data_IF_902711300431
#
_entry.id   IF_902711300431
#
_cell.length_a   1.000
_cell.length_b   1.000
_cell.length_c   1.000
_cell.angle_alpha   90.00
_cell.angle_beta   90.00
_cell.angle_gamma   90.00
#
_symmetry.space_group_name_H-M   'P 1'
#
loop_
_entity.id
_entity.type
_entity.pdbx_description
1 polymer ?
#
# COMPACT_ATOMS: atom_id res chain seq x y z
N UNK A 1 25.21 -27.22 -53.66
CA UNK A 1 24.71 -27.56 -52.37
C UNK A 1 25.00 -26.19 -51.92
N UNK A 2 23.50 -25.29 -51.82
CA UNK A 2 23.20 -24.04 -51.06
C UNK A 2 22.34 -24.00 -49.38
N UNK A 3 23.51 -23.28 -48.58
CA UNK A 3 23.24 -22.67 -47.31
C UNK A 3 22.76 -21.34 -47.42
N UNK A 4 21.65 -21.15 -47.24
CA UNK A 4 20.77 -19.36 -46.70
C UNK A 4 22.20 -18.49 -46.16
N UNK A 5 22.06 -17.17 -46.80
CA UNK A 5 22.65 -16.31 -46.54
C UNK A 5 20.96 -15.39 -45.95
N UNK A 6 21.37 -15.08 -44.48
CA UNK A 6 20.16 -14.83 -43.74
C UNK A 6 20.21 -12.97 -44.18
N UNK A 7 19.11 -12.68 -44.38
CA UNK A 7 19.10 -11.05 -45.16
C UNK A 7 18.94 -10.70 -43.84
N UNK A 8 20.20 -9.43 -43.23
CA UNK A 8 20.16 -8.58 -42.79
C UNK A 8 19.50 -7.56 -43.16
N UNK A 9 18.24 -7.11 -42.73
CA UNK A 9 17.59 -5.71 -43.36
C UNK A 9 17.86 -5.00 -42.85
N UNK A 10 19.00 -4.39 -43.44
CA UNK A 10 20.49 -3.36 -42.68
C UNK A 10 19.39 -1.81 -43.48
N UNK A 11 18.58 -1.61 -43.20
CA UNK A 11 17.69 -0.71 -43.70
C UNK A 11 17.72 0.60 -42.49
N UNK A 12 18.45 0.68 -41.62
CA UNK A 12 18.54 1.54 -40.58
C UNK A 12 19.93 2.41 -40.26
N UNK A 13 19.95 3.41 -40.77
CA UNK A 13 20.90 4.21 -40.81
C UNK A 13 21.28 4.84 -39.65
N UNK A 14 20.62 4.78 -38.60
CA UNK A 14 20.89 5.42 -37.21
C UNK A 14 20.31 4.27 -36.36
N UNK A 15 21.06 3.01 -35.80
CA UNK A 15 20.85 1.88 -34.85
C UNK A 15 20.27 2.70 -33.43
N UNK A 16 19.38 2.46 -33.10
CA UNK A 16 18.82 2.81 -31.74
C UNK A 16 20.03 2.26 -30.19
N UNK A 17 20.71 2.71 -29.58
CA UNK A 17 21.47 2.41 -28.49
C UNK A 17 20.67 1.20 -27.52
N UNK A 18 20.97 -0.06 -27.08
CA UNK A 18 20.89 -0.73 -26.27
C UNK A 18 20.21 -0.18 -24.91
N UNK A 19 19.24 -0.56 -24.27
CA UNK A 19 18.92 0.59 -23.11
C UNK A 19 17.49 1.91 -23.20
N UNK A 20 17.95 2.66 -24.43
CA UNK A 20 16.97 3.57 -24.85
C UNK A 20 15.82 3.60 -24.69
N UNK A 21 15.32 2.48 -25.06
CA UNK A 21 13.94 1.79 -24.97
C UNK A 21 13.75 1.71 -23.48
N UNK A 22 13.91 1.22 -22.81
CA UNK A 22 13.87 0.83 -21.36
C UNK A 22 13.28 2.17 -20.25
N UNK A 23 14.71 2.74 -20.49
CA UNK A 23 14.92 4.32 -19.71
C UNK A 23 13.78 5.08 -20.48
N UNK A 24 13.39 5.38 -21.18
CA UNK A 24 12.30 6.45 -22.12
C UNK A 24 11.33 5.45 -21.10
N UNK A 25 10.93 4.48 -21.17
CA UNK A 25 9.80 4.01 -20.31
C UNK A 25 9.54 4.25 -18.98
N UNK A 26 10.58 3.80 -18.26
CA UNK A 26 11.05 4.20 -16.79
C UNK A 26 10.31 5.61 -16.51
N UNK A 27 11.04 6.58 -17.55
CA UNK A 27 10.71 8.23 -17.42
C UNK A 27 9.11 8.13 -17.45
N UNK A 28 8.57 7.47 -18.83
CA UNK A 28 7.04 8.05 -19.30
C UNK A 28 6.50 7.08 -17.77
N UNK A 29 6.82 6.42 -17.62
CA UNK A 29 5.70 5.82 -16.17
C UNK A 29 5.84 6.28 -14.76
N UNK A 30 7.30 6.57 -14.64
CA UNK A 30 7.08 7.62 -13.43
C UNK A 30 6.45 8.62 -13.41
N UNK A 31 6.71 9.72 -15.36
CA UNK A 31 6.24 11.15 -15.15
C UNK A 31 4.42 11.01 -15.04
N UNK A 32 4.05 9.56 -15.61
CA UNK A 32 2.48 9.54 -15.68
C UNK A 32 2.31 9.33 -14.30
N UNK A 33 3.37 8.59 -13.40
CA UNK A 33 2.58 8.51 -11.88
C UNK A 33 2.82 9.33 -11.16
N UNK A 34 3.54 10.39 -10.63
CA UNK A 34 3.85 11.45 -10.52
C UNK A 34 3.36 13.05 -10.52
N UNK A 35 2.90 13.19 -11.83
CA UNK A 35 2.19 14.18 -12.32
C UNK A 35 2.83 15.13 -12.35
N UNK A 36 4.05 15.19 -12.44
CA UNK A 36 4.86 16.35 -12.38
C UNK A 36 4.47 17.99 -12.62
N UNK A 37 4.73 18.65 -12.10
CA UNK A 37 4.21 20.43 -12.22
C UNK A 37 5.31 20.48 -12.98
N UNK A 38 6.58 20.59 -13.06
CA UNK A 38 7.97 21.05 -14.32
C UNK A 38 8.55 19.68 -14.66
N UNK A 39 8.11 19.21 -15.73
CA UNK A 39 8.74 17.92 -16.64
C UNK A 39 10.13 17.91 -16.68
N UNK A 40 10.81 19.10 -16.81
CA UNK A 40 12.26 19.33 -17.25
C UNK A 40 13.14 18.94 -16.12
N UNK A 41 12.16 19.89 -14.91
CA UNK A 41 13.31 19.85 -13.25
C UNK A 41 13.21 18.48 -12.99
N UNK A 42 12.11 17.28 -13.22
CA UNK A 42 11.52 16.20 -12.86
C UNK A 42 12.44 15.42 -13.58
N UNK A 43 12.59 15.82 -14.93
CA UNK A 43 13.09 14.66 -15.94
C UNK A 43 15.05 14.58 -15.36
N UNK A 44 15.36 16.14 -15.26
CA UNK A 44 17.16 16.22 -14.39
C UNK A 44 17.09 15.49 -13.08
N UNK A 45 16.07 15.20 -12.12
CA UNK A 45 16.05 15.00 -10.82
C UNK A 45 16.00 13.21 -11.08
N UNK A 46 15.02 12.53 -12.33
CA UNK A 46 15.11 11.20 -12.41
C UNK A 46 16.62 10.92 -13.21
N UNK A 47 16.78 11.30 -13.70
CA UNK A 47 18.39 10.87 -14.67
C UNK A 47 19.66 11.04 -13.30
N UNK A 48 19.53 11.94 -12.64
CA UNK A 48 20.14 12.22 -11.28
C UNK A 48 20.34 11.00 -10.22
N UNK A 49 18.84 10.89 -9.75
CA UNK A 49 18.46 9.67 -9.05
C UNK A 49 19.17 8.44 -9.60
N UNK A 50 18.98 8.59 -10.66
CA UNK A 50 19.16 6.50 -11.65
C UNK A 50 20.38 6.44 -11.33
N UNK A 51 21.18 7.54 -11.99
CA UNK A 51 22.89 7.22 -12.03
C UNK A 51 23.58 7.53 -10.17
N UNK A 52 22.88 8.19 -9.38
CA UNK A 52 23.36 7.82 -8.16
C UNK A 52 23.03 6.35 -7.30
N UNK A 53 21.54 5.94 -7.47
CA UNK A 53 21.21 4.56 -7.17
C UNK A 53 22.01 3.31 -7.91
N UNK A 54 22.32 3.37 -9.14
CA UNK A 54 23.08 2.61 -9.55
C UNK A 54 24.48 2.80 -9.22
N UNK A 55 25.63 3.85 -9.31
CA UNK A 55 26.58 3.92 -8.32
C UNK A 55 26.40 3.39 -6.82
N UNK A 56 25.66 3.11 -6.30
CA UNK A 56 25.45 2.83 -4.92
C UNK A 56 24.71 1.37 -4.87
N UNK A 57 24.09 0.73 -6.45
CA UNK A 57 23.42 -0.79 -6.23
C UNK A 57 25.16 -1.32 -6.51
N UNK A 58 25.66 -0.84 -7.74
CA UNK A 58 26.31 -1.63 -8.82
C UNK A 58 25.83 -2.16 -9.99
N UNK A 59 24.36 -2.05 -10.33
CA UNK A 59 23.57 -2.72 -11.24
C UNK A 59 22.50 -2.15 -11.57
N UNK A 60 21.67 -1.83 -12.54
CA UNK A 60 21.22 -1.17 -13.37
C UNK A 60 20.02 -0.77 -12.31
N UNK A 61 19.38 -0.12 -12.02
CA UNK A 61 18.15 -0.03 -11.39
C UNK A 61 17.12 -0.26 -12.59
N UNK A 62 16.74 -0.18 -13.78
CA UNK A 62 16.04 -0.66 -14.45
C UNK A 62 15.78 -1.96 -14.97
N UNK A 63 17.17 -3.05 -14.29
CA UNK A 63 16.90 -4.23 -14.54
C UNK A 63 16.55 -5.18 -13.27
N UNK A 64 16.48 -4.58 -12.30
CA UNK A 64 15.98 -5.28 -10.85
C UNK A 64 14.95 -4.52 -10.74
N UNK A 65 14.13 -4.97 -9.94
CA UNK A 65 12.84 -4.32 -9.72
C UNK A 65 12.96 -4.25 -8.29
N UNK A 66 14.09 -4.49 -7.19
CA UNK A 66 14.26 -3.98 -6.12
C UNK A 66 15.14 -3.15 -6.34
N UNK A 67 16.43 -2.94 -6.89
CA UNK A 67 16.87 -1.91 -7.16
C UNK A 67 15.95 -0.55 -8.07
N UNK A 68 14.83 -1.02 -8.66
CA UNK A 68 14.17 0.08 -9.10
C UNK A 68 13.07 0.38 -7.76
N UNK A 69 12.58 -0.70 -7.26
CA UNK A 69 11.87 0.22 -5.89
C UNK A 69 12.75 1.23 -5.06
N UNK A 70 13.91 0.94 -4.77
CA UNK A 70 14.99 1.88 -4.09
C UNK A 70 15.18 2.96 -4.72
N UNK A 71 15.65 3.11 -5.93
CA UNK A 71 14.88 4.25 -7.27
C UNK A 71 14.01 4.90 -6.81
N UNK A 72 12.50 4.65 -6.91
CA UNK A 72 11.21 5.34 -6.66
C UNK A 72 11.80 5.65 -5.42
N UNK A 73 11.74 4.99 -4.29
CA UNK A 73 11.78 5.55 -3.37
C UNK A 73 12.64 7.32 -2.76
N UNK A 74 13.54 7.35 -3.53
CA UNK A 74 14.53 8.27 -3.58
C UNK A 74 13.91 9.24 -4.17
N UNK A 75 13.51 9.14 -5.60
CA UNK A 75 12.81 9.93 -6.49
C UNK A 75 11.70 10.65 -5.65
N UNK A 76 10.97 10.25 -5.21
CA UNK A 76 9.14 10.37 -4.70
C UNK A 76 9.78 11.46 -3.69
N UNK A 77 10.83 11.06 -2.85
CA UNK A 77 11.10 11.83 -1.75
C UNK A 77 12.06 12.82 -1.95
N UNK A 78 12.65 13.06 -3.31
CA UNK A 78 13.05 14.48 -3.70
C UNK A 78 12.33 15.21 -4.12
N UNK A 79 11.31 14.42 -5.42
CA UNK A 79 10.33 15.25 -5.92
C UNK A 79 9.65 16.21 -5.07
N UNK A 80 8.98 15.47 -3.72
CA UNK A 80 8.43 16.02 -2.72
C UNK A 80 9.25 17.22 -2.07
N UNK A 81 10.75 16.90 -2.07
CA UNK A 81 11.34 18.03 -1.43
C UNK A 81 11.76 19.16 -2.17
N UNK A 82 11.77 19.25 -3.85
CA UNK A 82 11.67 20.33 -4.76
C UNK A 82 10.31 21.07 -5.27
N UNK A 83 9.30 20.73 -4.68
CA UNK A 83 7.93 20.47 -4.63
C UNK A 83 7.58 20.76 -5.92
N UNK A 84 7.74 19.37 -6.70
CA UNK A 84 7.62 19.05 -8.17
C UNK A 84 6.79 18.12 -7.98
N UNK A 85 5.51 17.99 -6.91
CA UNK A 85 4.63 17.47 -6.92
C UNK A 85 3.35 18.31 -7.74
N UNK A 86 2.25 17.29 -8.34
CA UNK A 86 0.90 18.14 -9.00
C UNK A 86 0.32 18.67 -7.21
N UNK A 87 0.12 19.87 -7.37
CA UNK A 87 -0.09 20.56 -5.98
C UNK A 87 -1.81 20.07 -5.80
N UNK A 88 -1.87 19.27 -4.88
CA UNK A 88 -3.31 19.05 -4.23
C UNK A 88 -4.01 20.21 -3.75
N UNK A 89 -3.67 21.10 -4.42
CA UNK A 89 -4.58 22.77 -3.80
C UNK A 89 -5.75 22.85 -3.63
N UNK A 90 -6.20 21.76 -2.73
CA UNK A 90 -7.48 21.41 -1.85
C UNK A 90 -7.37 21.72 -0.47
N UNK A 91 -6.01 21.72 -0.14
CA UNK A 91 -5.28 21.65 1.67
C UNK A 91 -4.85 22.21 1.84
N UNK A 92 -4.47 23.87 1.31
CA UNK A 92 -3.18 25.13 1.59
C UNK A 92 -3.70 25.58 2.18
N UNK A 93 -5.24 26.30 1.92
CA UNK A 93 -5.66 27.27 2.72
C UNK A 93 -6.49 26.85 3.98
N UNK A 94 -6.21 26.62 4.90
CA UNK A 94 -6.09 26.46 6.50
C UNK A 94 -4.89 27.07 7.38
N UNK A 95 -4.59 28.33 6.97
CA UNK A 95 -3.90 29.10 7.83
C UNK A 95 -4.06 30.39 8.33
N UNK A 96 -5.42 30.12 8.86
CA UNK A 96 -5.64 30.89 10.06
C UNK A 96 -6.32 30.38 11.14
N UNK A 97 -5.14 31.12 12.25
CA UNK A 97 -5.06 30.41 13.51
C UNK A 97 -6.50 30.41 14.06
N UNK A 98 -7.31 29.55 14.47
CA UNK A 98 -8.54 29.02 14.71
C UNK A 98 -8.64 29.13 16.46
N UNK A 99 -9.02 30.24 16.89
CA UNK A 99 -9.17 30.34 18.22
C UNK A 99 -9.33 28.59 18.77
N UNK A 100 -9.44 28.74 20.30
CA UNK A 100 -9.26 27.51 20.83
C UNK A 100 -10.82 27.05 20.96
N UNK A 101 -12.08 27.86 21.50
CA UNK A 101 -13.00 28.01 21.06
C UNK A 101 -13.97 27.70 19.82
N UNK A 102 -13.89 27.76 18.97
CA UNK A 102 -13.50 27.30 17.35
C UNK A 102 -13.85 26.29 17.00
N UNK A 103 -12.28 25.38 17.81
CA UNK A 103 -12.17 23.99 17.12
C UNK A 103 -13.57 23.04 17.99
N UNK A 104 -13.59 23.70 19.17
CA UNK A 104 -14.85 22.67 19.81
C UNK A 104 -16.44 22.51 19.29
N UNK A 105 -16.42 23.95 19.03
CA UNK A 105 -17.44 24.04 18.20
C UNK A 105 -17.78 23.32 16.61
N UNK A 106 -16.14 23.76 16.46
CA UNK A 106 -16.49 23.13 14.85
C UNK A 106 -16.46 21.39 14.71
N UNK A 107 -15.93 20.69 15.84
CA UNK A 107 -15.94 19.46 15.65
C UNK A 107 -17.30 18.97 16.82
N UNK A 108 -18.22 19.62 17.14
CA UNK A 108 -19.24 19.43 16.98
C UNK A 108 -20.56 19.46 16.34
N UNK A 109 -20.56 20.45 15.52
CA UNK A 109 -21.39 20.66 14.25
C UNK A 109 -21.14 19.79 13.02
N UNK A 110 -20.03 19.29 12.96
CA UNK A 110 -19.11 18.45 12.06
C UNK A 110 -19.99 17.01 11.92
N UNK A 111 -20.21 16.81 13.60
CA UNK A 111 -20.58 15.23 13.70
C UNK A 111 -22.25 14.99 13.54
N UNK A 112 -22.68 16.54 13.89
CA UNK A 112 -24.15 16.25 13.98
C UNK A 112 -24.90 16.34 12.64
N UNK A 113 -23.90 17.47 11.45
CA UNK A 113 -24.82 17.02 10.34
C UNK A 113 -24.69 15.68 9.41
N UNK A 114 -23.87 14.90 10.16
CA UNK A 114 -22.78 13.31 9.42
C UNK A 114 -24.15 12.26 10.27
N UNK A 115 -24.52 12.59 11.20
CA UNK A 115 -25.74 11.32 12.27
C UNK A 115 -26.66 11.34 11.88
N UNK A 116 -27.11 11.99 10.43
CA UNK A 116 -28.68 11.91 10.40
C UNK A 116 -29.06 10.79 8.84
N UNK A 117 -28.45 9.87 8.94
CA UNK A 117 -28.51 8.57 8.55
C UNK A 117 -28.21 7.07 8.47
N UNK A 118 -28.78 6.35 8.75
CA UNK A 118 -28.64 4.85 8.66
C UNK A 118 -27.63 4.33 9.48
N UNK A 119 -28.38 3.41 10.39
CA UNK A 119 -27.85 2.84 11.79
C UNK A 119 -26.37 1.89 11.69
N UNK A 120 -26.33 1.12 10.31
CA UNK A 120 -25.23 0.47 10.09
C UNK A 120 -23.88 0.92 9.21
N UNK A 121 -24.14 2.06 8.66
CA UNK A 121 -22.76 3.00 8.88
C UNK A 121 -22.35 3.57 10.10
N UNK A 122 -22.85 3.40 10.92
CA UNK A 122 -22.70 4.10 12.39
C UNK A 122 -21.78 4.07 12.93
N UNK A 123 -21.70 2.00 13.22
CA UNK A 123 -20.36 1.92 13.88
C UNK A 123 -18.87 2.11 13.23
N UNK A 124 -19.04 2.11 12.19
CA UNK A 124 -17.75 2.68 11.03
C UNK A 124 -17.44 4.19 11.68
N UNK A 125 -18.44 5.11 11.11
CA UNK A 125 -18.51 6.05 11.83
C UNK A 125 -18.55 6.68 12.96
N UNK A 126 -18.46 6.38 14.08
CA UNK A 126 -18.40 5.90 15.50
C UNK A 126 -16.70 5.79 15.79
N UNK A 127 -16.09 4.42 14.97
CA UNK A 127 -14.93 4.57 15.13
C UNK A 127 -13.89 5.42 14.42
N UNK A 128 -14.62 6.11 13.31
CA UNK A 128 -13.59 7.11 12.72
C UNK A 128 -13.26 8.43 13.53
N UNK A 129 -14.74 8.75 14.20
CA UNK A 129 -15.21 10.05 15.01
C UNK A 129 -14.40 9.78 15.84
N UNK A 130 -14.29 8.72 16.92
CA UNK A 130 -13.57 8.55 18.18
C UNK A 130 -11.95 8.71 18.29
N UNK A 131 -11.39 7.62 16.89
CA UNK A 131 -10.42 8.26 16.24
C UNK A 131 -10.18 9.31 16.31
N UNK A 132 -10.22 10.19 15.54
CA UNK A 132 -10.38 11.82 14.92
C UNK A 132 -10.26 12.68 16.50
N UNK A 133 -11.00 12.62 17.37
CA UNK A 133 -11.51 13.10 18.46
C UNK A 133 -10.34 12.68 19.24
N UNK A 134 -9.92 11.41 19.85
CA UNK A 134 -8.33 10.99 20.58
C UNK A 134 -7.46 11.21 19.53
N UNK A 135 -6.93 11.35 18.40
CA UNK A 135 -5.64 12.16 18.19
C UNK A 135 -5.80 13.92 18.33
N UNK A 136 -6.64 14.28 17.85
CA UNK A 136 -6.61 15.74 18.45
C UNK A 136 -6.43 16.17 19.83
N UNK A 137 -6.99 15.57 20.52
CA UNK A 137 -6.94 15.12 21.71
C UNK A 137 -5.06 15.44 22.45
N UNK A 138 -4.91 14.44 22.09
CA UNK A 138 -3.96 13.84 21.97
C UNK A 138 -2.47 14.77 21.73
N UNK A 139 -2.69 15.18 20.40
CA UNK A 139 -1.97 16.51 19.59
C UNK A 139 -1.88 17.83 20.43
N UNK A 140 -3.14 17.91 20.85
CA UNK A 140 -3.37 19.26 22.00
C UNK A 140 -2.46 19.46 23.10
N UNK A 141 -2.76 17.57 24.02
CA UNK A 141 -1.89 17.68 24.80
C UNK A 141 -0.12 17.73 24.93
N UNK A 142 0.28 17.21 23.74
CA UNK A 142 1.12 17.30 23.44
C UNK A 142 2.07 18.89 23.06
N UNK A 143 0.80 19.54 22.78
CA UNK A 143 1.62 20.83 22.58
C UNK A 143 1.52 21.56 23.73
N UNK A 144 0.82 21.02 24.58
CA UNK A 144 0.71 21.63 26.06
C UNK A 144 1.89 21.30 27.23
N UNK A 145 2.64 20.10 26.63
CA UNK A 145 3.65 19.82 27.15
C UNK A 145 3.34 18.22 27.76
N UNK A 146 2.02 17.96 27.47
CA UNK A 146 2.11 16.65 28.95
C UNK A 146 1.78 15.77 28.12
N UNK A 147 3.17 14.77 28.54
CA UNK A 147 3.59 13.34 27.66
C UNK A 147 2.59 12.40 28.12
N UNK A 148 1.64 12.10 27.18
CA UNK A 148 0.56 11.03 27.18
C UNK A 148 0.89 9.95 26.74
N UNK A 149 0.92 8.80 27.52
CA UNK A 149 1.50 7.49 27.07
C UNK A 149 0.83 7.09 26.01
N UNK A 150 1.44 6.64 24.83
CA UNK A 150 0.90 5.76 23.56
C UNK A 150 0.98 4.23 23.74
N UNK A 151 -0.09 4.08 23.69
CA UNK A 151 -0.30 1.97 23.31
C UNK A 151 0.33 1.94 22.46
N UNK A 152 1.45 0.86 22.43
CA UNK A 152 2.13 -0.06 21.48
C UNK A 152 0.84 -0.65 20.64
N UNK A 153 1.21 0.58 18.88
CA UNK A 153 0.10 -0.15 17.87
C UNK A 153 0.14 -1.44 17.95
N UNK A 154 -1.39 -2.30 18.65
CA UNK A 154 -1.29 -3.55 18.15
C UNK A 154 -1.61 -3.29 16.84
N UNK A 155 -1.05 -3.33 15.50
CA UNK A 155 -0.77 -3.52 14.09
C UNK A 155 -1.68 -4.63 14.08
N UNK A 156 -2.12 -3.80 12.56
CA UNK A 156 -3.93 -4.40 11.98
C UNK A 156 -3.20 -4.99 10.81
N UNK A 157 -2.04 -6.14 11.27
CA UNK A 157 -1.40 -6.95 9.87
C UNK A 157 -2.01 -8.26 9.45
N UNK A 158 -2.78 -8.60 10.31
CA UNK A 158 -3.20 -9.90 10.03
C UNK A 158 -3.73 -10.31 9.01
N UNK A 159 -4.11 -9.28 7.92
CA UNK A 159 -4.66 -9.60 6.53
C UNK A 159 -3.82 -9.38 5.67
N UNK A 160 -2.84 -8.83 5.67
CA UNK A 160 -1.59 -8.95 5.02
C UNK A 160 -0.54 -10.32 4.96
N UNK A 161 -0.68 -10.57 6.02
CA UNK A 161 0.58 -11.96 6.29
C UNK A 161 -0.47 -12.78 6.29
N UNK A 162 -1.82 -13.22 5.88
CA UNK A 162 -2.68 -14.06 5.66
C UNK A 162 -2.23 -14.84 4.06
N UNK A 163 -2.29 -14.00 3.12
CA UNK A 163 -2.45 -13.82 1.86
C UNK A 163 -0.82 -14.47 0.93
N UNK A 164 0.34 -14.04 1.94
CA UNK A 164 1.82 -14.35 1.65
C UNK A 164 2.17 -15.56 2.40
N UNK A 165 1.30 -16.35 2.83
CA UNK A 165 1.41 -17.54 3.95
C UNK A 165 1.22 -18.60 3.19
N UNK A 166 0.38 -18.80 2.04
CA UNK A 166 -0.17 -20.04 1.18
C UNK A 166 0.76 -20.21 -0.21
N UNK A 167 1.83 -19.26 -0.34
CA UNK A 167 2.76 -20.14 -0.98
C UNK A 167 4.44 -20.97 -0.30
N UNK A 168 4.25 -20.25 1.17
CA UNK A 168 5.56 -20.96 1.60
C UNK A 168 5.35 -22.04 2.88
N UNK A 169 4.26 -22.69 2.59
CA UNK A 169 4.06 -23.71 3.31
C UNK A 169 5.23 -24.88 2.52
N UNK A 170 6.48 -24.07 3.68
CA UNK A 170 7.20 -25.48 3.37
C UNK A 170 6.65 -26.88 4.68
N UNK A 171 6.54 -28.01 3.81
CA UNK A 171 6.51 -28.84 4.61
C UNK A 171 7.06 -29.31 5.98
N UNK A 172 6.38 -28.50 6.95
CA UNK A 172 6.68 -28.63 8.62
C UNK A 172 5.74 -29.69 8.92
N UNK A 173 6.63 -30.74 9.23
CA UNK A 173 6.36 -31.91 9.85
C UNK A 173 6.26 -31.38 11.18
N UNK A 174 4.74 -32.07 11.35
CA UNK A 174 4.00 -32.06 12.86
C UNK A 174 4.94 -33.07 13.89
N UNK A 175 4.93 -32.55 14.85
CA UNK A 175 5.60 -33.79 15.72
C UNK A 175 3.93 -34.46 16.53
N UNK A 176 4.17 -35.77 16.84
CA UNK A 176 3.05 -36.54 16.82
C UNK A 176 2.00 -36.00 17.28
N UNK A 177 2.43 -35.24 19.19
CA UNK A 177 1.28 -34.70 20.02
C UNK A 177 0.81 -33.37 19.33
N UNK A 178 1.32 -32.67 17.94
CA UNK A 178 0.43 -31.79 17.44
C UNK A 178 -0.57 -32.33 16.14
N UNK A 179 -0.11 -33.20 15.37
CA UNK A 179 -0.72 -34.00 14.28
C UNK A 179 -1.76 -34.60 15.16
N UNK A 180 -1.65 -34.91 16.63
CA UNK A 180 -2.91 -35.94 17.36
C UNK A 180 -3.91 -34.27 17.41
N UNK A 181 -3.43 -33.36 17.58
CA UNK A 181 -4.16 -32.24 18.40
C UNK A 181 -5.36 -31.66 17.09
N UNK A 182 -4.33 -31.56 15.66
CA UNK A 182 -5.06 -31.29 14.24
C UNK A 182 -6.14 -32.05 14.32
N UNK A 183 -5.59 -33.63 13.97
CA UNK A 183 -6.68 -34.79 13.87
C UNK A 183 -8.26 -34.80 14.46
N UNK A 184 -7.78 -34.71 15.68
CA UNK A 184 -8.81 -35.13 17.23
C UNK A 184 -9.96 -33.40 17.18
N UNK A 185 -9.11 -32.44 16.64
CA UNK A 185 -9.95 -30.84 16.18
C UNK A 185 -10.80 -31.29 15.33
N UNK A 186 -10.32 -31.42 14.49
CA UNK A 186 -10.94 -31.78 12.91
C UNK A 186 -12.04 -32.74 12.58
N UNK A 187 -11.74 -33.96 13.58
CA UNK A 187 -12.83 -35.01 13.59
C UNK A 187 -13.55 -34.41 14.58
N UNK A 188 -14.00 -33.64 16.28
CA UNK A 188 -14.41 -32.94 16.76
C UNK A 188 -15.16 -31.90 15.71
N UNK A 189 -14.91 -31.00 15.36
CA UNK A 189 -15.41 -29.58 14.09
C UNK A 189 -16.11 -30.51 13.32
N UNK A 190 -15.88 -31.66 12.51
CA UNK A 190 -16.49 -32.54 11.86
C UNK A 190 -17.75 -33.19 12.55
N UNK A 191 -17.66 -33.78 13.22
CA UNK A 191 -19.09 -34.54 13.97
C UNK A 191 -19.95 -33.28 14.40
N UNK A 192 -19.32 -31.76 14.83
CA UNK A 192 -20.24 -31.05 15.63
C UNK A 192 -21.13 -31.03 13.92
N UNK A 193 -20.49 -30.18 12.57
CA UNK A 193 -21.16 -30.05 11.52
C UNK A 193 -22.09 -31.02 11.09
N UNK A 194 -21.66 -32.53 11.28
CA UNK A 194 -22.78 -33.96 11.28
C UNK A 194 -24.04 -33.28 11.71
N UNK A 195 -24.17 -33.25 13.03
CA UNK A 195 -24.93 -32.82 14.32
C UNK A 195 -25.83 -32.02 13.62
N UNK A 196 -25.24 -30.78 13.54
CA UNK A 196 -26.13 -29.62 13.44
C UNK A 196 -26.61 -29.98 11.91
N UNK A 197 -26.08 -30.55 11.13
CA UNK A 197 -26.51 -30.75 9.55
C UNK A 197 -27.97 -31.66 9.89
N UNK A 198 -27.69 -32.62 11.03
CA UNK A 198 -28.96 -33.56 11.05
C UNK A 198 -29.91 -32.62 12.06
N UNK A 199 -29.82 -31.62 12.56
CA UNK A 199 -30.45 -30.78 13.47
C UNK A 199 -31.49 -29.63 12.44
N UNK A 200 -31.00 -29.58 11.19
CA UNK A 200 -31.01 -28.77 9.96
C UNK A 200 -30.97 -27.51 10.45
N UNK A 201 -29.87 -27.21 11.25
CA UNK A 201 -29.17 -25.70 11.67
C UNK A 201 -28.25 -25.11 10.69
N UNK A 202 -27.53 -26.21 10.35
CA UNK A 202 -26.20 -26.23 9.23
C UNK A 202 -26.82 -26.77 7.97
N UNK A 203 -26.21 -26.26 6.98
CA UNK A 203 -26.30 -26.52 5.79
C UNK A 203 -25.35 -26.20 4.70
N UNK A 204 -24.65 -27.43 4.44
CA UNK A 204 -23.12 -27.28 3.59
C UNK A 204 -23.59 -26.16 1.99
N UNK A 205 -21.88 -25.63 2.35
CA UNK A 205 -22.32 -24.65 0.63
C UNK A 205 -21.81 -25.58 -0.14
N UNK A 206 -22.64 -25.98 -1.52
CA UNK A 206 -22.47 -26.31 -2.55
C UNK A 206 -21.90 -26.04 -3.18
N UNK A 207 -20.79 -26.19 -3.40
CA UNK A 207 -19.79 -25.81 -4.75
C UNK A 207 -20.15 -26.20 -6.06
N UNK A 208 -21.04 -24.92 -6.95
CA UNK A 208 -21.80 -24.93 -8.05
C UNK A 208 -20.35 -25.04 -8.71
N UNK A 209 -20.32 -26.37 -9.31
CA UNK A 209 -19.36 -26.37 -10.59
C UNK A 209 -19.67 -25.51 -11.63
N UNK A 210 -19.09 -24.36 -11.81
CA UNK A 210 -19.07 -23.50 -13.21
C UNK A 210 -18.14 -24.73 -14.31
#
# INVERSE_FOLDING_TARGET
MPEAGTASDTNNRYPVPEGFRPLLVALAREVLSNQPRDLYAFGALFFHTLMQVRDEAGVDPLLSKHAYGAFQSVLIREACRLGLERSSDRNAQRQDVLHADDIENLATNLTDTLATSNMDKNQSATKIQAGIRGYLTRKHLEQKGIKVHRPVELHMDRARLRSQSLDQRHERVLTPDEAAVMIQASVRSYLTRKHLEAQGVYQPRKHSQI
#
